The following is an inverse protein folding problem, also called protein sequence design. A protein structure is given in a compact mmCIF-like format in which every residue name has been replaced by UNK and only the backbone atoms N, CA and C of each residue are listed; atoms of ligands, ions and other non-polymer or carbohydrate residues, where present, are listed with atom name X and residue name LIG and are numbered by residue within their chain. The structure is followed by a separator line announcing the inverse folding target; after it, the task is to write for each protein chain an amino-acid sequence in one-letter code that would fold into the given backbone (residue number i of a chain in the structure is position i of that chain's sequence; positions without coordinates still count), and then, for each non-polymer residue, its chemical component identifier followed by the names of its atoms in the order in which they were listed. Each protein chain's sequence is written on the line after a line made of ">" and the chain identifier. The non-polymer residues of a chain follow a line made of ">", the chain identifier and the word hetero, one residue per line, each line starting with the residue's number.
data_IF_892627516855
#
_entry.id   IF_892627516855
#
_cell.length_a   1.000
_cell.length_b   1.000
_cell.length_c   1.000
_cell.angle_alpha   90.00
_cell.angle_beta   90.00
_cell.angle_gamma   90.00
#
_symmetry.space_group_name_H-M   'P 1'
#
loop_
_entity.id
_entity.type
_entity.pdbx_description
1 polymer ?
#
# COMPACT_ATOMS: atom_id res chain seq x y z
N UNK A 1 10.26 2.72 -11.42
CA UNK A 1 10.30 1.83 -10.15
C UNK A 1 11.22 2.59 -9.21
N UNK A 2 12.41 1.53 -9.90
CA UNK A 2 13.91 2.29 -9.42
C UNK A 2 13.93 3.83 -9.38
N UNK A 3 13.87 4.51 -9.82
CA UNK A 3 13.49 5.97 -10.03
C UNK A 3 13.21 6.35 -8.66
N UNK A 4 11.41 6.30 -8.29
CA UNK A 4 10.98 6.05 -7.53
C UNK A 4 11.44 6.09 -6.59
N UNK A 5 11.71 4.82 -6.08
CA UNK A 5 13.00 4.44 -4.64
C UNK A 5 13.86 5.65 -4.86
N UNK A 6 14.48 5.54 -5.49
CA UNK A 6 16.00 7.06 -5.03
C UNK A 6 14.77 8.40 -5.33
N UNK A 7 14.31 8.49 -6.00
CA UNK A 7 13.36 9.86 -5.60
C UNK A 7 12.98 9.77 -3.70
N UNK A 8 12.32 8.99 -3.52
CA UNK A 8 12.02 9.01 -2.03
C UNK A 8 13.02 8.35 -1.10
N UNK A 9 14.45 8.50 -1.67
CA UNK A 9 15.80 8.30 -1.00
C UNK A 9 16.11 7.41 -0.36
N UNK A 10 15.93 5.87 -0.86
CA UNK A 10 16.38 4.92 -1.04
C UNK A 10 17.48 4.84 -1.48
N UNK A 11 18.44 4.18 -0.24
CA UNK A 11 20.36 3.79 -0.85
C UNK A 11 19.91 2.81 -1.56
N UNK A 12 20.94 3.09 -2.49
CA UNK A 12 21.05 1.70 -3.33
C UNK A 12 22.72 0.75 -2.84
N UNK A 13 22.87 -0.44 -3.47
CA UNK A 13 23.14 -1.36 -2.58
C UNK A 13 24.34 -1.75 -4.03
N UNK A 14 23.57 -1.83 -4.93
CA UNK A 14 23.84 -2.86 -6.07
C UNK A 14 23.40 -3.04 -7.48
N UNK A 15 23.24 -2.68 -8.13
CA UNK A 15 23.02 -2.61 -9.33
C UNK A 15 23.17 -3.59 -10.21
N UNK A 16 21.86 -4.33 -10.76
CA UNK A 16 22.40 -5.88 -11.57
C UNK A 16 21.17 -5.16 -13.09
N UNK A 17 22.04 -5.28 -14.50
CA UNK A 17 21.05 -4.38 -15.92
C UNK A 17 21.88 -5.46 -16.98
N UNK A 18 20.95 -5.81 -17.60
CA UNK A 18 21.27 -6.26 -18.70
C UNK A 18 22.67 -5.15 -20.03
N UNK A 19 23.12 -5.65 -20.70
CA UNK A 19 24.81 -5.31 -20.76
C UNK A 19 24.40 -3.97 -21.77
N UNK A 20 23.19 -4.78 -22.89
CA UNK A 20 23.19 -3.80 -24.08
C UNK A 20 22.26 -2.20 -23.65
N UNK A 21 21.34 -2.37 -21.84
CA UNK A 21 20.98 -0.90 -21.74
C UNK A 21 21.87 -0.09 -20.58
N UNK A 22 23.13 -0.71 -20.43
CA UNK A 22 23.89 0.16 -19.61
C UNK A 22 24.19 1.94 -20.12
N UNK A 23 24.28 1.64 -21.60
CA UNK A 23 24.52 3.15 -21.78
C UNK A 23 23.60 3.50 -22.35
N UNK A 24 22.10 2.63 -22.51
CA UNK A 24 20.83 3.51 -22.68
C UNK A 24 20.15 3.69 -21.63
N UNK A 25 18.91 3.33 -21.59
CA UNK A 25 17.95 3.56 -20.49
C UNK A 25 18.25 3.24 -18.75
N UNK A 26 19.18 2.39 -18.69
CA UNK A 26 20.34 2.55 -17.17
C UNK A 26 21.35 3.32 -17.31
N UNK A 27 21.58 3.98 -18.27
CA UNK A 27 22.71 4.86 -17.89
C UNK A 27 22.79 6.24 -17.18
N UNK A 28 21.57 6.80 -16.72
CA UNK A 28 20.93 7.88 -15.71
C UNK A 28 20.24 7.20 -14.64
N UNK A 29 20.31 6.42 -14.71
CA UNK A 29 20.05 5.58 -13.18
C UNK A 29 21.03 5.06 -12.55
N UNK A 30 22.04 4.69 -13.04
CA UNK A 30 23.33 3.94 -12.51
C UNK A 30 24.23 5.11 -11.91
N UNK A 31 23.96 6.20 -12.90
CA UNK A 31 24.75 7.53 -12.38
C UNK A 31 24.17 8.26 -11.23
N UNK A 32 22.76 8.04 -10.90
CA UNK A 32 22.11 8.53 -9.75
C UNK A 32 22.25 7.62 -8.68
N UNK A 33 22.82 6.43 -8.92
CA UNK A 33 23.18 5.25 -7.46
C UNK A 33 24.51 5.87 -7.21
N UNK A 34 25.21 6.84 -7.47
CA UNK A 34 26.61 7.10 -7.50
C UNK A 34 27.90 5.76 -7.17
N UNK A 35 28.36 5.39 -6.62
CA UNK A 35 29.67 4.83 -6.47
C UNK A 35 29.09 3.36 -5.81
N UNK A 36 28.34 2.61 -6.40
CA UNK A 36 27.92 1.06 -5.99
C UNK A 36 28.26 0.27 -7.38
N UNK A 37 28.62 -1.22 -6.73
CA UNK A 37 29.28 -2.23 -7.57
C UNK A 37 27.47 -2.02 -8.94
N UNK A 38 28.11 -2.04 -9.86
CA UNK A 38 27.09 -2.27 -10.95
C UNK A 38 27.59 -3.79 -12.09
N UNK A 39 26.72 -4.81 -11.85
CA UNK A 39 26.75 -5.88 -12.32
C UNK A 39 26.11 -5.86 -13.63
N UNK A 40 26.62 -6.73 -14.84
CA UNK A 40 26.11 -6.93 -16.07
C UNK A 40 26.32 -7.89 -16.70
N UNK A 41 25.65 -8.47 -17.74
CA UNK A 41 25.32 -9.54 -17.94
C UNK A 41 24.66 -9.90 -19.21
N UNK A 42 24.27 -10.92 -20.07
CA UNK A 42 23.25 -11.05 -21.32
C UNK A 42 22.11 -11.68 -20.77
N UNK A 43 20.90 -11.65 -21.61
CA UNK A 43 19.57 -11.74 -21.13
C UNK A 43 19.23 -13.34 -20.45
N UNK A 44 20.18 -14.29 -21.19
CA UNK A 44 20.00 -15.52 -20.43
C UNK A 44 20.83 -15.71 -19.48
N UNK A 45 21.73 -15.10 -19.00
CA UNK A 45 22.51 -15.47 -17.87
C UNK A 45 21.84 -14.88 -16.87
N UNK A 46 21.48 -13.47 -17.07
CA UNK A 46 20.44 -12.72 -16.35
C UNK A 46 19.18 -13.18 -16.07
N UNK A 47 18.39 -14.27 -16.35
CA UNK A 47 17.39 -15.09 -16.68
C UNK A 47 17.93 -16.47 -15.90
N UNK A 48 18.77 -17.04 -16.22
CA UNK A 48 19.22 -18.41 -14.92
C UNK A 48 19.20 -17.77 -13.37
N UNK A 49 20.27 -16.41 -13.44
CA UNK A 49 20.53 -15.96 -12.35
C UNK A 49 19.43 -15.35 -11.56
N UNK A 50 18.45 -14.80 -11.62
CA UNK A 50 17.48 -14.55 -11.20
C UNK A 50 16.13 -15.23 -10.94
N UNK A 51 15.90 -16.21 -11.75
CA UNK A 51 14.90 -17.04 -11.90
C UNK A 51 13.71 -16.52 -12.50
N UNK A 52 13.65 -15.58 -13.27
CA UNK A 52 12.72 -15.56 -14.06
C UNK A 52 13.20 -14.10 -14.90
N UNK A 53 12.29 -13.91 -16.05
CA UNK A 53 12.90 -12.88 -17.23
C UNK A 53 12.52 -11.67 -16.98
N UNK A 54 13.80 -10.86 -16.78
CA UNK A 54 14.10 -9.44 -16.72
C UNK A 54 13.41 -8.53 -17.63
N UNK A 55 11.69 -8.36 -17.60
CA UNK A 55 11.43 -7.80 -18.58
C UNK A 55 11.59 -6.32 -19.26
N UNK A 56 12.66 -5.27 -18.60
CA UNK A 56 13.09 -4.42 -18.45
C UNK A 56 14.87 -4.58 -18.26
N UNK A 57 15.38 -5.87 -17.80
CA UNK A 57 16.57 -5.71 -18.04
C UNK A 57 17.33 -4.94 -17.14
N UNK A 58 16.52 -4.69 -15.83
CA UNK A 58 17.81 -4.08 -14.51
C UNK A 58 16.89 -4.76 -13.37
N UNK A 59 18.00 -4.60 -12.39
CA UNK A 59 17.40 -5.21 -10.69
C UNK A 59 18.23 -3.68 -10.10
N UNK A 60 17.98 -3.05 -8.69
CA UNK A 60 18.64 -2.36 -8.06
C UNK A 60 18.67 -3.26 -6.17
N UNK A 61 19.64 -3.58 -6.01
CA UNK A 61 19.48 -3.41 -4.59
C UNK A 61 19.36 -2.39 -3.89
N UNK A 62 18.33 -1.94 -3.04
CA UNK A 62 18.54 -0.84 -2.01
C UNK A 62 18.50 -1.42 -0.90
N UNK A 63 19.13 -0.55 0.31
CA UNK A 63 18.46 -0.36 1.65
C UNK A 63 16.98 -0.50 1.88
N UNK A 64 16.43 -1.32 3.07
CA UNK A 64 14.90 -0.99 2.96
C UNK A 64 14.96 0.61 4.39
N UNK A 65 14.28 1.58 4.15
CA UNK A 65 14.24 2.70 4.87
C UNK A 65 13.81 2.24 6.15
N UNK A 66 14.22 2.83 7.54
CA UNK A 66 13.76 3.17 8.77
C UNK A 66 12.19 3.28 8.31
N UNK A 67 11.09 2.97 8.96
CA UNK A 67 9.94 3.07 8.73
C UNK A 67 9.14 4.33 9.90
N UNK A 68 8.26 5.40 9.48
CA UNK A 68 8.23 6.70 10.20
C UNK A 68 7.29 5.59 11.36
N UNK A 69 7.08 6.65 12.47
CA UNK A 69 6.16 6.56 13.43
C UNK A 69 4.41 6.45 12.88
N UNK A 70 3.40 5.93 13.60
CA UNK A 70 2.57 6.47 12.78
C UNK A 70 1.93 7.38 13.07
N UNK A 71 2.44 8.22 14.55
CA UNK A 71 2.03 9.60 14.78
C UNK A 71 2.00 10.44 13.63
N UNK A 72 3.76 10.81 13.88
CA UNK A 72 3.96 11.00 12.32
C UNK A 72 3.78 10.96 11.02
N UNK A 73 2.70 9.75 10.67
CA UNK A 73 2.14 9.68 9.57
C UNK A 73 0.79 10.41 9.55
N UNK A 74 0.50 10.24 10.75
CA UNK A 74 -1.10 10.67 10.76
C UNK A 74 -1.25 11.95 11.35
N UNK A 75 -0.12 12.70 11.33
CA UNK A 75 -0.39 14.47 11.93
C UNK A 75 -1.11 15.08 11.01
N UNK A 76 -0.50 15.22 10.11
CA UNK A 76 -1.10 15.98 9.05
C UNK A 76 -2.47 15.18 7.98
N UNK A 77 -1.96 14.09 8.12
CA UNK A 77 -3.87 13.17 7.35
C UNK A 77 -5.09 13.12 7.58
N UNK A 78 -5.56 13.48 6.64
CA UNK A 78 -7.03 13.13 6.44
C UNK A 78 -7.73 12.14 5.75
N UNK A 79 -7.37 11.91 5.39
CA UNK A 79 -7.53 10.41 4.96
C UNK A 79 -6.85 9.43 4.79
N UNK A 80 -6.84 8.60 5.19
CA UNK A 80 -6.19 6.95 5.35
C UNK A 80 -6.31 6.06 5.39
N UNK A 81 -5.52 5.57 4.41
CA UNK A 81 -6.30 3.43 4.25
C UNK A 81 -5.61 2.76 5.42
N UNK A 82 -6.15 1.86 6.38
CA UNK A 82 -5.77 0.74 7.28
C UNK A 82 -6.25 -0.66 6.47
N UNK A 83 -4.81 -1.69 6.52
CA UNK A 83 -5.01 -2.71 6.07
C UNK A 83 -5.03 -3.73 7.03
N UNK A 84 -6.27 -4.63 7.46
CA UNK A 84 -6.04 -5.29 8.38
C UNK A 84 -6.04 -7.08 7.68
N UNK A 85 -5.00 -7.09 7.79
CA UNK A 85 -4.56 -8.86 7.55
C UNK A 85 -4.58 -9.39 5.99
N UNK A 86 -4.09 -8.27 4.92
CA UNK A 86 -4.18 -8.13 3.56
C UNK A 86 -3.10 -9.26 2.93
N UNK A 87 -3.01 -10.24 3.07
CA UNK A 87 -1.54 -11.15 2.85
C UNK A 87 -1.18 -11.43 1.47
N UNK A 88 -1.86 -11.03 0.47
CA UNK A 88 -1.65 -10.87 -0.82
C UNK A 88 -0.69 -9.67 -1.44
N UNK A 89 0.51 -10.11 -1.70
CA UNK A 89 0.91 -8.83 -2.01
C UNK A 89 0.73 -8.09 -3.84
N UNK A 90 0.14 -8.87 -4.08
CA UNK A 90 -0.59 -8.28 -5.12
C UNK A 90 -2.00 -7.36 -4.73
N UNK A 91 -2.71 -7.60 -3.98
CA UNK A 91 -3.47 -6.35 -3.61
C UNK A 91 -2.82 -5.48 -2.56
N UNK A 92 -1.77 -5.93 -1.57
CA UNK A 92 -1.10 -4.55 -1.44
C UNK A 92 -0.68 -3.95 -2.27
N UNK A 93 -0.08 -3.88 -3.66
CA UNK A 93 0.64 -3.35 -4.25
C UNK A 93 -0.81 -2.84 -5.23
N UNK A 94 -1.58 -3.00 -5.64
CA UNK A 94 -2.87 -2.53 -6.18
C UNK A 94 -3.77 -1.70 -5.26
N UNK A 95 -3.75 -1.65 -3.58
CA UNK A 95 -4.43 -0.95 -2.95
C UNK A 95 -3.21 0.42 -3.06
N UNK A 96 -2.16 0.22 -2.67
CA UNK A 96 -0.75 1.22 -2.71
C UNK A 96 -0.99 1.87 -3.95
N UNK A 97 -1.40 1.53 -5.03
CA UNK A 97 -1.58 2.07 -6.33
C UNK A 97 -2.67 3.14 -6.89
N UNK A 98 -3.88 2.23 -5.78
CA UNK A 98 -4.78 3.27 -5.74
C UNK A 98 -4.65 4.05 -4.83
N UNK A 99 -4.59 3.74 -3.67
CA UNK A 99 -4.02 5.12 -2.72
C UNK A 99 -3.75 6.26 -3.05
N UNK A 100 -2.19 5.78 -3.59
CA UNK A 100 -1.57 7.27 -4.17
C UNK A 100 -1.81 8.33 -5.93
N UNK A 101 -3.08 7.15 -6.18
CA UNK A 101 -3.56 8.24 -7.25
C UNK A 101 -5.08 8.53 -7.06
N UNK A 102 -5.56 8.10 -5.49
CA UNK A 102 -7.10 8.45 -5.55
C UNK A 102 -7.05 9.37 -3.98
N UNK A 103 -5.59 10.11 -3.73
CA UNK A 103 -5.96 11.44 -2.49
C UNK A 103 -6.17 10.67 -0.92
N UNK A 104 -5.11 9.46 -0.88
CA UNK A 104 -5.12 9.02 0.25
C UNK A 104 -3.81 9.86 0.97
N UNK A 105 -3.84 10.16 2.01
CA UNK A 105 -2.72 10.73 2.29
C UNK A 105 -1.88 9.85 3.10
N UNK A 106 -2.41 8.39 3.59
CA UNK A 106 -1.31 7.58 4.14
C UNK A 106 -1.76 5.75 4.11
N UNK A 107 -1.09 4.96 4.03
CA UNK A 107 -1.34 3.77 4.87
C UNK A 107 -0.87 2.81 5.59
N UNK A 108 -1.52 2.55 6.42
CA UNK A 108 -1.43 1.99 8.05
C UNK A 108 -1.99 0.49 7.62
N UNK A 109 -0.98 -0.61 8.29
CA UNK A 109 -1.00 -1.69 7.95
C UNK A 109 -0.74 -2.93 9.28
N UNK A 110 -1.51 -3.36 9.62
CA UNK A 110 -1.51 -4.46 10.91
C UNK A 110 -0.54 -5.34 10.30
N UNK A 111 -0.12 -6.17 11.24
CA UNK A 111 1.44 -6.79 12.20
C UNK A 111 1.42 -8.02 11.01
N UNK A 112 0.01 -8.75 10.53
CA UNK A 112 -0.32 -9.76 9.53
C UNK A 112 -0.42 -9.18 7.84
N UNK A 113 -0.24 -7.98 7.24
CA UNK A 113 -0.19 -7.57 6.26
C UNK A 113 1.18 -8.06 5.25
N UNK A 114 1.67 -8.78 4.16
CA UNK A 114 2.23 -8.43 3.36
C UNK A 114 2.94 -7.22 3.38
N UNK A 115 4.24 -7.43 3.51
CA UNK A 115 5.17 -6.23 3.47
C UNK A 115 5.19 -5.48 1.79
N UNK A 116 5.11 -3.92 1.90
CA UNK A 116 4.74 -3.79 0.77
C UNK A 116 6.35 -3.73 0.17
N UNK A 117 7.23 -3.94 0.67
CA UNK A 117 8.22 -3.59 -0.06
C UNK A 117 8.63 -5.13 -0.78
N UNK A 118 8.26 -5.84 -0.65
CA UNK A 118 7.92 -7.20 -1.78
C UNK A 118 7.81 -6.76 -3.04
N UNK A 119 8.97 -7.56 -3.92
CA UNK A 119 9.35 -6.95 -5.00
C UNK A 119 7.87 -7.51 -5.68
N UNK A 120 6.95 -8.27 -5.42
CA UNK A 120 5.77 -8.41 -6.40
C UNK A 120 4.30 -7.23 -6.33
N UNK A 121 4.45 -6.92 -4.68
CA UNK A 121 4.41 -5.90 -4.57
C UNK A 121 4.58 -4.16 -5.05
N UNK A 122 5.95 -4.03 -5.31
CA UNK A 122 6.53 -2.66 -5.52
C UNK A 122 6.15 -2.87 -7.28
N UNK A 123 6.22 -4.01 -7.84
CA UNK A 123 5.91 -4.18 -9.29
C UNK A 123 4.34 -3.86 -9.68
N UNK A 124 3.37 -4.54 -8.76
CA UNK A 124 2.21 -4.00 -8.90
C UNK A 124 1.84 -2.55 -8.83
N UNK A 125 2.10 -1.99 -7.54
CA UNK A 125 2.43 -0.66 -7.20
C UNK A 125 2.71 0.37 -8.28
N UNK A 126 3.69 -0.27 -9.58
CA UNK A 126 4.24 0.37 -10.01
C UNK A 126 5.21 1.44 -9.37
N UNK A 127 5.89 1.05 -8.54
CA UNK A 127 6.12 2.10 -7.25
C UNK A 127 6.16 2.86 -6.52
N UNK A 128 4.74 2.94 -6.47
CA UNK A 128 3.86 4.05 -5.67
C UNK A 128 3.74 3.78 -3.99
N UNK A 129 4.25 2.62 -3.40
CA UNK A 129 4.89 2.51 -2.36
C UNK A 129 5.81 3.33 -1.84
N UNK A 130 6.70 4.10 -2.81
CA UNK A 130 7.80 4.69 -2.57
C UNK A 130 7.34 6.58 -2.66
N UNK A 131 6.06 6.63 -3.02
CA UNK A 131 5.37 7.82 -3.06
C UNK A 131 4.09 8.35 -2.14
N UNK A 132 3.44 7.15 -1.45
CA UNK A 132 3.13 7.28 -0.30
C UNK A 132 3.42 6.87 1.28
N UNK A 133 3.35 7.77 2.02
CA UNK A 133 3.75 7.48 3.53
C UNK A 133 2.78 6.32 3.87
N UNK A 134 3.34 5.02 4.79
CA UNK A 134 3.24 4.02 5.25
C UNK A 134 3.97 3.85 6.34
N UNK A 135 3.42 2.69 7.44
CA UNK A 135 4.16 1.93 8.26
C UNK A 135 2.80 0.89 8.94
N UNK A 136 3.58 -0.25 9.44
CA UNK A 136 3.11 -1.31 9.91
C UNK A 136 2.49 -0.37 11.27
N UNK A 137 1.42 -0.81 12.10
CA UNK A 137 1.21 -1.03 13.97
C UNK A 137 2.12 -1.93 14.24
N UNK A 138 2.29 -1.58 15.43
CA UNK A 138 3.51 -2.38 15.91
C UNK A 138 3.00 -3.59 16.81
N UNK A 139 4.13 -4.91 16.81
CA UNK A 139 3.57 -6.41 16.76
C UNK A 139 2.73 -6.45 18.57
N UNK A 140 3.29 -5.21 19.13
CA UNK A 140 3.13 -5.74 20.51
C UNK A 140 1.52 -4.91 20.77
N UNK A 141 0.94 -3.87 20.15
CA UNK A 141 -0.14 -3.55 19.82
C UNK A 141 -1.55 -4.49 19.46
N UNK A 142 -2.01 -4.79 19.94
CA UNK A 142 -3.01 -5.66 19.16
C UNK A 142 -4.04 -5.14 19.13
N UNK A 143 -4.65 -4.92 17.80
CA UNK A 143 -5.03 -4.24 16.66
C UNK A 143 -6.40 -3.94 17.23
N UNK A 144 -7.18 -5.37 17.08
CA UNK A 144 -8.49 -4.85 17.23
C UNK A 144 -9.06 -4.31 18.49
N UNK A 145 -8.60 -3.77 19.56
CA UNK A 145 -8.67 -3.63 21.11
C UNK A 145 -8.24 -2.12 20.96
N UNK A 146 -6.62 -1.91 20.63
CA UNK A 146 -5.49 -0.69 20.34
C UNK A 146 -5.90 0.12 19.04
N UNK A 147 -5.81 -0.68 18.26
CA UNK A 147 -5.30 -0.27 16.59
C UNK A 147 -6.59 1.03 16.55
N UNK A 148 -7.77 0.34 16.70
CA UNK A 148 -9.02 1.76 16.56
C UNK A 148 -9.32 2.73 17.35
N UNK A 149 -8.55 2.10 18.59
CA UNK A 149 -8.94 3.39 19.84
C UNK A 149 -7.87 4.15 19.19
N UNK A 150 -6.55 3.77 18.87
CA UNK A 150 -5.42 5.12 18.44
C UNK A 150 -5.85 5.57 17.81
N UNK A 151 -6.59 5.65 16.36
CA UNK A 151 -6.74 6.41 15.36
C UNK A 151 -7.66 7.21 15.77
N UNK A 152 -8.87 6.81 16.73
CA UNK A 152 -9.59 7.65 17.21
C UNK A 152 -8.93 8.75 18.00
N UNK A 153 -8.15 8.47 18.76
CA UNK A 153 -7.30 9.25 19.93
C UNK A 153 -6.60 10.64 18.85
N UNK A 154 -6.53 10.27 17.56
CA UNK A 154 -5.73 10.96 16.68
C UNK A 154 -6.84 11.77 15.60
N UNK A 155 -8.13 11.78 16.48
CA UNK A 155 -9.03 12.67 15.60
C UNK A 155 -10.13 11.76 14.79
N UNK A 156 -9.67 10.72 13.96
CA UNK A 156 -9.94 9.90 12.39
C UNK A 156 -11.05 9.26 13.71
N UNK A 157 -12.41 9.83 12.39
CA UNK A 157 -13.35 8.99 12.47
C UNK A 157 -12.95 7.51 11.69
N UNK A 158 -13.25 6.33 11.89
CA UNK A 158 -13.38 5.35 11.14
C UNK A 158 -14.10 4.46 10.43
N UNK A 159 -13.96 3.86 9.56
CA UNK A 159 -15.21 3.20 8.44
C UNK A 159 -14.38 1.89 8.54
N UNK A 160 -15.31 1.02 8.89
CA UNK A 160 -15.00 -0.32 8.62
C UNK A 160 -15.61 -0.69 7.03
N UNK A 161 -14.92 -1.21 6.05
CA UNK A 161 -15.44 -1.65 4.71
C UNK A 161 -15.92 -3.24 4.84
N UNK A 162 -17.47 -2.96 5.24
CA UNK A 162 -18.22 -4.78 5.58
C UNK A 162 -19.35 -4.97 4.81
N UNK A 163 -19.98 -5.41 4.86
CA UNK A 163 -21.30 -5.57 4.53
C UNK A 163 -22.36 -6.31 6.05
N UNK A 164 -23.07 -5.20 6.36
CA UNK A 164 -24.16 -6.06 7.38
C UNK A 164 -25.31 -5.20 7.11
N UNK A 165 -26.66 -5.48 7.36
CA UNK A 165 -27.49 -4.98 7.49
C UNK A 165 -27.92 -3.39 7.58
N UNK A 166 -27.16 -2.76 8.59
CA UNK A 166 -27.25 -1.49 9.29
C UNK A 166 -26.10 -0.51 8.36
N UNK A 167 -25.02 -1.02 7.73
CA UNK A 167 -24.03 -0.28 6.83
C UNK A 167 -24.71 0.87 5.99
N UNK A 168 -23.61 1.93 6.29
CA UNK A 168 -24.16 3.35 5.20
C UNK A 168 -23.46 2.54 4.06
N UNK A 169 -24.47 3.50 2.80
CA UNK A 169 -23.76 3.33 1.42
C UNK A 169 -22.52 3.93 1.26
N UNK A 170 -21.93 4.00 0.51
CA UNK A 170 -20.34 4.45 0.18
C UNK A 170 -20.83 5.79 0.04
N UNK A 171 -21.86 6.21 -0.56
CA UNK A 171 -21.93 7.74 -1.24
C UNK A 171 -22.50 8.59 -0.02
N UNK A 172 -22.82 7.76 1.21
CA UNK A 172 -23.13 8.89 2.26
C UNK A 172 -22.74 9.65 2.57
N UNK A 173 -23.47 11.14 2.28
CA UNK A 173 -22.68 12.58 2.53
C UNK A 173 -22.03 12.49 3.88
N UNK A 174 -22.43 12.11 5.06
CA UNK A 174 -21.95 12.54 6.29
C UNK A 174 -20.40 11.70 6.22
N UNK A 175 -20.19 10.82 5.67
CA UNK A 175 -18.63 9.82 5.79
C UNK A 175 -17.71 11.23 4.51
N UNK A 176 -18.20 11.82 3.94
CA UNK A 176 -17.37 12.45 3.04
C UNK A 176 -17.19 13.86 3.43
N UNK A 177 -17.92 14.66 4.64
CA UNK A 177 -18.29 15.31 5.48
C UNK A 177 -17.44 15.61 6.96
N UNK A 178 -16.50 14.10 7.11
CA UNK A 178 -16.03 14.06 7.59
C UNK A 178 -14.57 14.51 7.68
N UNK A 179 -13.42 15.52 8.75
CA UNK A 179 -12.06 16.28 8.37
C UNK A 179 -10.92 15.14 8.47
N UNK A 180 -11.73 13.94 9.03
CA UNK A 180 -10.24 13.00 9.11
C UNK A 180 -11.45 11.37 9.14
N UNK A 181 -10.31 10.61 7.78
CA UNK A 181 -11.41 9.40 7.86
C UNK A 181 -10.40 8.60 7.91
N UNK A 182 -10.37 7.06 8.34
CA UNK A 182 -9.60 5.97 8.18
C UNK A 182 -10.65 5.04 7.99
N UNK A 183 -10.27 4.89 6.59
CA UNK A 183 -10.91 3.21 5.51
C UNK A 183 -10.50 2.27 5.99
N UNK A 184 -10.84 1.09 7.07
CA UNK A 184 -10.47 0.05 6.82
C UNK A 184 -10.95 -0.91 6.68
N UNK A 185 -10.24 -2.16 5.35
CA UNK A 185 -10.36 -3.04 4.57
C UNK A 185 -9.49 -4.01 5.14
N UNK A 186 -10.33 -5.10 4.73
CA UNK A 186 -9.69 -6.52 5.57
C UNK A 186 -9.18 -8.09 4.59
N UNK A 187 -8.51 -8.83 4.73
CA UNK A 187 -8.43 -9.79 4.04
C UNK A 187 -9.53 -10.51 3.48
N UNK A 188 -9.16 -10.72 1.92
CA UNK A 188 -9.95 -11.55 0.81
C UNK A 188 -10.39 -12.98 1.56
N UNK A 189 -11.92 -13.56 1.75
CA UNK A 189 -12.65 -14.47 2.10
C UNK A 189 -13.22 -13.86 3.74
N UNK A 190 -12.50 -14.05 4.95
CA UNK A 190 -13.29 -13.71 6.24
C UNK A 190 -13.14 -12.14 6.19
N UNK A 191 -12.69 -11.17 5.34
CA UNK A 191 -12.65 -9.76 5.65
C UNK A 191 -11.84 -9.28 6.70
N UNK A 192 -12.76 -8.22 7.75
CA UNK A 192 -12.70 -7.45 8.84
C UNK A 192 -13.20 -8.50 10.13
N UNK A 193 -12.27 -8.56 11.00
CA UNK A 193 -12.29 -8.84 12.30
C UNK A 193 -13.97 -8.40 12.57
N UNK A 194 -14.97 -9.18 13.20
CA UNK A 194 -16.01 -8.72 14.13
C UNK A 194 -15.83 -7.70 15.33
N UNK A 195 -14.70 -7.52 16.08
CA UNK A 195 -14.05 -6.53 16.68
C UNK A 195 -13.76 -5.43 15.86
N UNK A 196 -12.72 -5.44 15.25
CA UNK A 196 -12.75 -4.22 14.28
C UNK A 196 -13.91 -3.90 13.66
N UNK A 197 -15.05 -3.81 13.09
CA UNK A 197 -16.04 -3.41 12.91
C UNK A 197 -17.03 -3.37 14.04
N UNK A 198 -17.38 -3.68 15.11
CA UNK A 198 -17.86 -3.13 16.54
C UNK A 198 -17.10 -2.00 16.77
N UNK A 199 -15.96 -2.09 16.52
CA UNK A 199 -15.20 -0.90 16.75
C UNK A 199 -14.82 0.51 16.41
N UNK A 200 -15.19 0.04 14.99
CA UNK A 200 -15.70 1.47 14.32
C UNK A 200 -16.57 2.22 14.42
N UNK A 201 -16.61 3.60 14.09
CA UNK A 201 -17.71 4.83 14.10
C UNK A 201 -18.45 4.38 13.03
N UNK A 202 -18.31 4.10 11.56
CA UNK A 202 -18.97 3.64 10.41
C UNK A 202 -19.24 1.88 10.33
N UNK A 203 -19.88 1.13 9.48
CA UNK A 203 -19.88 0.19 8.72
C UNK A 203 -20.27 0.40 7.79
N UNK A 204 -19.06 0.32 6.76
CA UNK A 204 -19.57 0.99 4.99
C UNK A 204 -19.71 0.35 4.52
N UNK A 205 -20.65 -0.23 3.36
CA UNK A 205 -20.80 -1.12 2.26
C UNK A 205 -20.67 -0.65 0.50
N UNK A 206 -20.63 -1.14 -0.39
CA UNK A 206 -20.07 -0.59 -1.78
C UNK A 206 -22.03 -1.54 -2.04
N UNK A 207 -23.06 -0.83 -2.77
CA UNK A 207 -23.63 -1.55 -2.97
C UNK A 207 -23.59 -2.37 -4.23
N UNK A 208 -24.30 -3.42 -4.34
CA UNK A 208 -24.06 -4.63 -5.54
C UNK A 208 -25.23 -4.89 -5.94
N UNK A 209 -24.92 -5.64 -7.35
CA UNK A 209 -25.95 -5.97 -7.98
C UNK A 209 -25.85 -7.27 -8.16
N UNK A 210 -26.60 -8.33 -8.57
CA UNK A 210 -26.88 -9.51 -8.97
C UNK A 210 -26.88 -10.45 -7.79
N UNK A 211 -26.89 -10.21 -6.33
CA UNK A 211 -26.29 -11.15 -5.78
C UNK A 211 -24.79 -11.33 -5.27
N UNK A 212 -24.56 -10.23 -5.24
CA UNK A 212 -23.00 -10.27 -5.37
C UNK A 212 -22.58 -9.68 -4.04
N UNK A 213 -21.85 -10.52 -2.97
CA UNK A 213 -21.72 -10.28 -1.80
C UNK A 213 -20.28 -9.35 -1.73
N UNK A 214 -19.20 -9.75 -2.51
CA UNK A 214 -18.06 -8.73 -2.00
C UNK A 214 -17.47 -8.38 -3.54
N UNK A 215 -16.42 -7.16 -2.98
CA UNK A 215 -15.57 -6.99 -4.51
C UNK A 215 -13.87 -7.76 -3.65
N UNK A 216 -12.79 -8.05 -4.50
CA UNK A 216 -11.43 -8.36 -4.31
C UNK A 216 -11.64 -6.90 -3.40
N UNK A 217 -10.43 -6.85 -2.86
CA UNK A 217 -9.93 -5.98 -1.42
C UNK A 217 -9.25 -4.90 -2.81
N UNK A 218 -8.71 -5.11 -3.61
CA UNK A 218 -8.09 -4.32 -4.08
C UNK A 218 -9.10 -2.86 -4.99
N UNK A 219 -9.89 -3.87 -5.37
CA UNK A 219 -11.12 -3.41 -6.15
C UNK A 219 -12.02 -2.47 -5.50
N UNK A 220 -12.38 -3.10 -4.52
CA UNK A 220 -13.19 -2.22 -3.79
C UNK A 220 -12.15 -1.13 -2.64
N UNK A 221 -10.61 -1.03 -2.61
CA UNK A 221 -10.43 -0.21 -2.29
C UNK A 221 -10.15 1.28 -3.19
N UNK A 222 -10.17 0.59 -4.44
CA UNK A 222 -9.91 1.70 -5.59
C UNK A 222 -11.71 2.65 -5.61
N UNK A 223 -12.62 1.78 -5.92
CA UNK A 223 -14.11 2.25 -5.11
C UNK A 223 -13.85 2.76 -3.83
N UNK A 224 -13.54 2.46 -2.65
CA UNK A 224 -13.51 3.20 -1.64
C UNK A 224 -12.68 4.76 -1.64
N UNK A 225 -11.80 4.71 -2.17
CA UNK A 225 -10.77 5.91 -2.37
C UNK A 225 -10.85 6.79 -3.36
N UNK A 226 -11.39 6.41 -4.72
CA UNK A 226 -12.70 7.31 -5.36
C UNK A 226 -13.47 8.15 -4.94
N UNK A 227 -14.24 7.40 -3.66
CA UNK A 227 -15.63 8.32 -3.02
C UNK A 227 -14.94 8.63 -2.29
N UNK A 228 -14.50 8.20 -1.02
CA UNK A 228 -13.98 8.88 0.11
C UNK A 228 -12.27 9.43 0.42
N UNK A 229 -11.90 9.55 -1.21
CA UNK A 229 -10.46 9.85 -0.68
C UNK A 229 -10.29 11.34 -0.98
N UNK A 230 -9.22 12.25 -0.78
CA UNK A 230 -9.46 13.76 -1.01
C UNK A 230 -9.77 14.30 -2.38
N UNK A 231 -10.33 15.79 -2.63
CA UNK A 231 -10.25 16.02 -4.21
C UNK A 231 -9.95 16.89 -4.37
#
# INVERSE_FOLDING_TARGET
>A
VIERALDSGCQPISFLVEHKHVEGEAKELIRRCGDIPVYTAEFDVLTQLTGFKLTRGMLCAMRRPALPDIVDICKNARRIAVLENVVNPTNIGAIFRSAAALGMDAVLLTPGCSNPLYRRAIRVSMGTVFQIPWTFFDEKTEWKTEGIRSLKAMGFKTAAMALREDSFDIDDPHLMAEEKLAVVLGTEGDGLASETIADCDYTVCIPMAHGVDSLNVAAASAVAFWQLGKR
#
